data_IF_806325076050
#
_entry.id   IF_806325076050
#
_cell.length_a   1.000
_cell.length_b   1.000
_cell.length_c   1.000
_cell.angle_alpha   90.00
_cell.angle_beta   90.00
_cell.angle_gamma   90.00
#
_symmetry.space_group_name_H-M   'P 1'
#
loop_
_entity.id
_entity.type
_entity.pdbx_description
1 polymer ?
#
# COMPACT_ATOMS: atom_id res chain seq x y z
N UNK A 1 -1.71 9.81 -11.64
CA UNK A 1 -1.39 8.25 -12.45
C UNK A 1 -2.82 7.69 -11.57
N UNK A 2 -3.02 6.83 -12.35
CA UNK A 2 -3.32 5.17 -11.95
C UNK A 2 -2.93 4.16 -12.23
N UNK A 3 -3.01 3.13 -11.61
CA UNK A 3 -3.03 1.56 -11.85
C UNK A 3 -2.58 1.34 -12.93
N UNK A 4 -3.40 1.55 -13.95
CA UNK A 4 -3.27 0.73 -15.77
C UNK A 4 -1.54 1.86 -16.45
N UNK A 5 -1.88 3.18 -15.79
CA UNK A 5 -0.47 3.87 -16.22
C UNK A 5 0.65 3.51 -15.61
N UNK A 6 0.87 3.24 -14.09
CA UNK A 6 1.72 3.32 -13.88
C UNK A 6 2.30 1.57 -14.44
N UNK A 7 1.26 0.56 -14.57
CA UNK A 7 1.74 -1.10 -14.57
C UNK A 7 2.58 -0.49 -16.83
N UNK A 8 1.62 0.48 -17.46
CA UNK A 8 2.36 0.90 -18.87
C UNK A 8 3.93 1.19 -18.48
N UNK A 9 4.39 1.98 -17.73
CA UNK A 9 5.44 2.56 -17.78
C UNK A 9 6.23 1.29 -17.11
N UNK A 10 5.85 1.00 -16.08
CA UNK A 10 6.67 -0.61 -15.52
C UNK A 10 6.86 -1.68 -16.59
N UNK A 11 5.96 -1.79 -17.64
CA UNK A 11 6.06 -2.73 -18.38
C UNK A 11 7.52 -2.41 -19.63
N UNK A 12 8.03 -1.26 -19.69
CA UNK A 12 8.96 -0.44 -20.04
C UNK A 12 10.73 -1.19 -19.19
N UNK A 13 10.33 -1.32 -18.14
CA UNK A 13 11.34 -1.62 -17.46
C UNK A 13 11.54 -3.69 -17.68
N UNK A 14 11.63 -3.78 -18.85
CA UNK A 14 12.51 -5.17 -19.10
C UNK A 14 13.33 -5.05 -20.35
N UNK A 15 14.19 -6.47 -21.03
CA UNK A 15 14.70 -6.14 -21.96
C UNK A 15 14.49 -5.89 -23.37
N UNK A 16 12.84 -6.82 -23.35
CA UNK A 16 12.11 -6.57 -24.74
C UNK A 16 11.62 -5.19 -25.02
N UNK A 17 11.12 -4.59 -24.19
CA UNK A 17 10.47 -3.07 -23.92
C UNK A 17 11.48 -1.84 -23.22
N UNK A 18 12.60 -2.22 -23.07
CA UNK A 18 13.19 -0.88 -22.68
C UNK A 18 13.74 0.53 -23.29
N UNK A 19 12.55 1.57 -22.55
CA UNK A 19 12.78 2.55 -22.97
C UNK A 19 13.38 3.25 -22.36
N UNK A 20 14.57 2.92 -21.72
CA UNK A 20 15.85 3.16 -20.76
C UNK A 20 16.99 3.43 -21.59
N UNK A 21 17.32 5.11 -21.42
CA UNK A 21 18.50 5.33 -22.32
C UNK A 21 19.60 5.91 -21.51
N UNK A 22 19.47 6.45 -20.36
CA UNK A 22 20.65 6.78 -19.31
C UNK A 22 20.48 5.91 -18.18
N UNK A 23 21.68 6.09 -17.21
CA UNK A 23 21.59 5.49 -15.69
C UNK A 23 22.21 6.46 -14.69
N UNK A 24 22.19 6.58 -13.74
CA UNK A 24 22.71 7.36 -13.28
C UNK A 24 22.90 6.82 -12.07
N UNK A 25 24.11 6.87 -10.90
CA UNK A 25 24.42 6.16 -9.60
C UNK A 25 25.06 7.08 -8.60
N UNK A 26 24.76 7.24 -7.58
CA UNK A 26 25.82 7.68 -6.41
C UNK A 26 25.56 6.83 -5.33
N UNK A 27 27.02 6.22 -4.69
CA UNK A 27 26.84 5.76 -3.55
C UNK A 27 27.33 6.28 -2.11
N UNK A 28 26.55 7.00 -1.54
CA UNK A 28 26.78 7.32 -0.24
C UNK A 28 26.74 6.87 0.90
N UNK A 29 27.90 7.25 1.75
CA UNK A 29 27.78 6.42 3.20
C UNK A 29 27.41 6.78 4.38
N UNK A 30 27.42 6.44 5.83
CA UNK A 30 26.43 6.97 6.86
C UNK A 30 27.11 8.25 7.24
N UNK A 31 27.88 8.88 6.78
CA UNK A 31 28.82 10.05 6.90
C UNK A 31 27.56 11.11 5.93
N UNK A 32 27.45 10.63 4.94
CA UNK A 32 26.65 11.83 3.71
C UNK A 32 28.02 12.07 2.57
N UNK A 33 28.78 11.19 2.65
CA UNK A 33 29.95 11.43 1.40
C UNK A 33 29.70 11.04 0.42
N UNK A 34 29.81 11.50 -0.89
CA UNK A 34 30.18 10.54 -1.97
C UNK A 34 30.70 9.75 -2.15
N UNK A 35 30.55 8.25 -2.05
CA UNK A 35 31.79 7.64 -1.98
C UNK A 35 31.97 6.96 -3.62
N UNK A 36 30.78 6.77 -4.29
CA UNK A 36 31.04 6.34 -5.91
C UNK A 36 30.06 7.46 -6.79
N UNK A 37 30.34 7.45 -7.57
CA UNK A 37 29.53 8.19 -8.67
C UNK A 37 29.86 7.04 -10.19
N UNK A 38 28.75 7.14 -11.18
CA UNK A 38 28.87 6.00 -12.44
C UNK A 38 27.57 7.33 -13.19
N UNK A 39 27.87 6.99 -14.22
CA UNK A 39 27.28 7.68 -15.73
C UNK A 39 27.35 6.61 -16.93
N UNK A 40 25.89 5.87 -17.23
CA UNK A 40 26.44 4.68 -18.03
C UNK A 40 25.28 5.32 -19.15
N UNK A 41 25.27 4.43 -20.42
CA UNK A 41 24.14 4.59 -21.28
C UNK A 41 23.59 2.80 -20.43
N UNK A 42 21.99 3.18 -20.62
CA UNK A 42 21.95 1.29 -20.08
C UNK A 42 21.76 0.60 -20.79
N UNK A 43 22.10 0.31 -21.67
CA UNK A 43 22.19 -0.67 -23.01
C UNK A 43 23.27 -1.17 -22.77
N UNK A 44 24.64 -0.69 -22.28
CA UNK A 44 25.83 -0.66 -22.00
C UNK A 44 26.28 -1.72 -21.16
N UNK A 45 25.46 -2.06 -19.71
CA UNK A 45 25.44 -2.26 -18.83
C UNK A 45 25.47 -4.19 -19.12
N UNK A 46 26.04 -5.13 -18.37
CA UNK A 46 25.89 -6.50 -18.35
C UNK A 46 24.44 -6.82 -18.26
N UNK A 47 24.38 -8.17 -18.88
CA UNK A 47 22.43 -8.19 -19.15
C UNK A 47 22.55 -8.47 -17.22
N UNK A 48 22.94 -9.67 -16.91
CA UNK A 48 22.92 -9.49 -15.72
C UNK A 48 22.55 -8.73 -14.61
N UNK A 49 23.23 -7.65 -14.73
CA UNK A 49 23.33 -5.93 -13.97
C UNK A 49 22.00 -5.51 -14.38
N UNK A 50 21.63 -5.07 -15.80
CA UNK A 50 20.15 -4.62 -16.14
C UNK A 50 18.99 -4.97 -15.55
N UNK A 51 19.17 -6.44 -15.55
CA UNK A 51 17.79 -7.53 -14.77
C UNK A 51 17.58 -6.57 -13.58
N UNK A 52 18.91 -6.51 -12.79
CA UNK A 52 18.81 -6.17 -10.90
C UNK A 52 18.41 -4.79 -10.70
N UNK A 53 18.36 -4.06 -12.15
CA UNK A 53 18.09 -2.74 -12.02
C UNK A 53 17.02 -2.40 -12.49
N UNK A 54 15.89 -3.64 -13.38
CA UNK A 54 14.95 -3.46 -13.35
C UNK A 54 13.63 -3.86 -12.50
N UNK A 55 14.44 -4.81 -11.67
CA UNK A 55 13.58 -4.99 -10.33
C UNK A 55 13.64 -4.27 -9.30
N UNK A 56 14.21 -3.29 -9.39
CA UNK A 56 14.40 -1.53 -8.32
C UNK A 56 13.89 -1.08 -9.17
N UNK A 57 13.48 -0.42 -10.45
CA UNK A 57 12.83 0.32 -11.11
C UNK A 57 10.66 -0.31 -10.81
N UNK A 58 11.03 -1.51 -11.63
CA UNK A 58 9.79 -1.70 -11.10
C UNK A 58 9.12 -1.98 -9.57
N UNK A 59 10.03 -2.12 -8.65
CA UNK A 59 9.95 -1.89 -7.24
C UNK A 59 9.51 -0.62 -6.83
N UNK A 60 10.07 0.66 -7.01
CA UNK A 60 9.88 1.83 -7.01
C UNK A 60 8.39 1.78 -7.51
N UNK A 61 7.84 1.27 -8.85
CA UNK A 61 6.41 1.50 -9.29
C UNK A 61 5.19 0.30 -9.06
N UNK A 62 5.79 0.04 -7.25
CA UNK A 62 4.88 -0.83 -6.85
C UNK A 62 4.22 -0.55 -5.86
N UNK A 63 3.03 -1.74 -5.67
CA UNK A 63 2.88 -1.41 -3.89
C UNK A 63 1.23 -0.53 -4.20
N UNK A 64 0.50 -0.11 -3.10
CA UNK A 64 -0.77 0.63 -3.87
C UNK A 64 -0.81 2.33 -4.00
N UNK A 65 -1.95 2.98 -5.09
CA UNK A 65 -1.93 4.26 -5.34
C UNK A 65 -2.87 4.46 -4.15
N UNK A 66 -2.04 5.59 -3.46
CA UNK A 66 -1.90 6.14 -2.41
C UNK A 66 -2.06 6.07 -0.98
N UNK A 67 -1.15 5.06 -0.93
CA UNK A 67 -0.81 4.56 0.37
C UNK A 67 0.75 4.18 0.00
N UNK A 68 1.48 3.35 -1.32
CA UNK A 68 3.00 3.69 -1.37
C UNK A 68 3.49 4.02 -2.57
N UNK A 69 1.90 4.79 -3.43
CA UNK A 69 2.88 5.54 -4.67
C UNK A 69 1.57 6.25 -4.49
N UNK A 70 2.14 7.56 -4.28
CA UNK A 70 1.03 8.93 -4.24
C UNK A 70 1.61 9.57 -4.98
N UNK A 71 0.02 10.39 -5.57
CA UNK A 71 0.49 11.56 -6.50
C UNK A 71 0.24 12.94 -6.23
N UNK A 72 1.32 13.81 -6.48
CA UNK A 72 1.73 14.99 -5.70
C UNK A 72 1.33 16.12 -6.81
N UNK A 73 0.63 17.04 -6.50
CA UNK A 73 0.84 18.00 -7.63
C UNK A 73 1.91 19.32 -6.89
N UNK A 74 2.16 19.65 -7.91
CA UNK A 74 3.08 21.35 -7.72
C UNK A 74 2.28 22.33 -7.51
N UNK A 75 2.73 23.13 -6.47
CA UNK A 75 2.04 24.65 -6.16
C UNK A 75 2.58 25.10 -7.33
N UNK A 76 1.67 26.20 -7.54
CA UNK A 76 1.89 27.52 -8.31
C UNK A 76 3.06 28.03 -8.39
N UNK A 77 3.59 28.06 -7.59
CA UNK A 77 5.19 28.72 -7.00
C UNK A 77 5.96 27.59 -7.59
N UNK A 78 5.89 26.50 -7.35
CA UNK A 78 6.79 25.60 -8.03
C UNK A 78 7.39 25.42 -9.68
N UNK A 79 5.64 26.28 -9.85
CA UNK A 79 6.02 25.95 -11.80
C UNK A 79 6.16 27.05 -12.13
N UNK A 80 6.61 28.27 -11.21
CA UNK A 80 7.21 29.63 -12.07
C UNK A 80 8.27 29.85 -12.44
N UNK A 81 9.41 30.49 -12.94
CA UNK A 81 10.80 30.27 -13.08
C UNK A 81 11.39 30.84 -11.93
N UNK A 82 12.21 29.69 -11.73
CA UNK A 82 13.09 29.63 -10.42
C UNK A 82 12.72 28.89 -9.57
N UNK A 83 11.30 28.17 -9.76
CA UNK A 83 10.70 27.14 -8.85
C UNK A 83 11.58 25.68 -8.79
N UNK A 84 11.09 24.77 -7.78
CA UNK A 84 11.64 23.48 -7.59
C UNK A 84 11.46 22.51 -8.80
N UNK A 85 10.37 22.56 -9.76
CA UNK A 85 9.76 22.26 -11.03
C UNK A 85 11.08 22.29 -12.09
N UNK A 86 11.32 23.49 -12.53
CA UNK A 86 11.89 23.77 -13.33
C UNK A 86 13.59 23.01 -13.85
N UNK A 87 13.87 22.46 -12.08
CA UNK A 87 15.29 21.82 -11.83
C UNK A 87 14.77 20.73 -11.67
N UNK A 88 13.74 20.39 -12.23
CA UNK A 88 13.67 18.47 -12.46
C UNK A 88 13.04 18.51 -14.36
N UNK A 89 12.73 19.71 -14.45
CA UNK A 89 12.52 19.82 -16.24
C UNK A 89 14.16 20.26 -16.79
N UNK A 90 14.99 20.57 -16.24
CA UNK A 90 15.95 20.75 -16.39
C UNK A 90 16.95 19.38 -16.55
N UNK A 91 17.04 18.76 -15.69
CA UNK A 91 17.41 17.24 -14.98
C UNK A 91 17.15 16.37 -16.45
N UNK A 92 15.56 16.14 -16.33
CA UNK A 92 15.27 15.64 -17.32
C UNK A 92 15.41 16.01 -18.57
N UNK A 93 15.61 16.95 -19.82
CA UNK A 93 15.77 17.91 -20.62
C UNK A 93 17.18 17.42 -20.63
N UNK A 94 18.41 17.39 -20.07
CA UNK A 94 19.32 17.10 -20.31
C UNK A 94 19.88 15.90 -20.16
N UNK A 95 18.61 14.79 -20.76
CA UNK A 95 18.91 13.57 -20.62
C UNK A 95 19.75 13.02 -19.76
N UNK A 96 20.14 13.64 -18.46
CA UNK A 96 21.26 13.37 -17.24
C UNK A 96 22.63 12.95 -18.21
N UNK A 97 22.78 13.94 -18.97
CA UNK A 97 24.23 14.38 -19.44
C UNK A 97 24.87 15.80 -19.17
N UNK A 98 24.08 16.33 -18.30
CA UNK A 98 25.13 17.49 -17.78
C UNK A 98 25.54 17.11 -16.02
N UNK A 99 26.80 17.04 -15.95
CA UNK A 99 27.52 16.50 -15.26
C UNK A 99 27.16 17.67 -13.48
N UNK A 100 26.95 18.67 -13.76
CA UNK A 100 26.40 20.08 -12.59
C UNK A 100 25.60 19.73 -12.38
N UNK A 101 24.18 19.78 -13.50
CA UNK A 101 22.94 19.15 -13.17
C UNK A 101 23.06 18.32 -11.90
N UNK A 102 23.85 17.07 -12.27
CA UNK A 102 23.57 15.81 -11.31
C UNK A 102 24.35 16.05 -10.40
N UNK A 103 25.57 16.70 -10.53
CA UNK A 103 26.08 17.08 -8.90
C UNK A 103 24.78 17.68 -7.67
N UNK A 104 24.44 18.70 -8.26
CA UNK A 104 23.26 19.38 -7.73
C UNK A 104 22.49 18.61 -7.30
N UNK A 105 21.68 17.47 -7.93
CA UNK A 105 20.42 17.32 -7.54
C UNK A 105 21.39 15.59 -6.67
N UNK A 106 22.24 15.37 -6.99
CA UNK A 106 23.12 14.25 -5.54
C UNK A 106 23.14 14.98 -4.24
N UNK A 107 23.78 16.24 -4.20
CA UNK A 107 23.80 17.21 -2.81
C UNK A 107 22.13 17.26 -2.30
N UNK A 108 21.30 17.47 -3.57
CA UNK A 108 20.03 18.14 -3.06
C UNK A 108 19.32 17.05 -2.30
N UNK A 109 19.49 15.44 -2.58
CA UNK A 109 18.90 14.34 -2.19
C UNK A 109 19.77 14.11 -1.70
N UNK A 110 20.96 14.09 -0.75
CA UNK A 110 21.71 13.94 0.19
C UNK A 110 21.72 14.67 1.64
N UNK A 111 21.08 16.37 1.06
CA UNK A 111 20.70 17.35 2.05
C UNK A 111 19.51 16.49 2.68
N UNK A 112 17.98 16.37 2.31
CA UNK A 112 17.05 16.48 2.22
C UNK A 112 16.60 14.56 2.54
N UNK A 113 16.95 13.51 2.94
CA UNK A 113 17.12 12.38 2.81
C UNK A 113 18.00 12.00 3.82
N UNK A 114 16.99 11.71 5.29
CA UNK A 114 16.81 11.49 6.32
C UNK A 114 17.46 10.05 6.77
N UNK A 115 17.98 9.57 6.63
CA UNK A 115 18.91 7.87 6.76
C UNK A 115 20.24 7.70 7.17
N UNK A 116 20.59 6.92 8.46
CA UNK A 116 21.30 7.09 9.20
C UNK A 116 22.13 5.95 8.42
N UNK A 117 22.08 5.26 7.60
CA UNK A 117 23.09 4.21 7.02
C UNK A 117 23.78 4.44 5.54
N UNK A 118 24.25 3.67 4.88
CA UNK A 118 24.71 3.74 3.66
C UNK A 118 23.22 3.52 2.71
N UNK A 119 23.71 4.30 1.54
CA UNK A 119 22.50 4.01 0.54
C UNK A 119 22.88 4.28 -1.05
N UNK A 120 22.29 4.24 -1.57
CA UNK A 120 22.57 3.87 -3.52
C UNK A 120 21.50 5.44 -4.55
N UNK A 121 21.95 6.16 -4.62
CA UNK A 121 20.90 6.95 -5.25
C UNK A 121 20.69 6.41 -7.15
N UNK A 122 19.94 5.73 -7.21
CA UNK A 122 19.80 5.29 -8.89
C UNK A 122 19.17 6.38 -9.10
N UNK A 123 19.03 7.35 -10.80
CA UNK A 123 18.53 7.99 -11.47
C UNK A 123 18.98 7.88 -12.91
N UNK A 124 17.95 7.55 -13.72
CA UNK A 124 17.51 6.95 -14.72
C UNK A 124 16.67 8.06 -15.55
N UNK A 125 16.82 8.14 -17.01
CA UNK A 125 16.29 8.90 -18.10
C UNK A 125 15.97 7.48 -19.16
N UNK A 126 14.47 7.83 -19.54
CA UNK A 126 13.47 6.91 -20.29
C UNK A 126 12.80 7.99 -21.70
N UNK A 127 12.83 7.57 -22.33
CA UNK A 127 12.19 8.18 -23.58
C UNK A 127 11.53 7.06 -23.82
N UNK A 128 9.98 7.20 -23.98
CA UNK A 128 9.28 5.86 -24.22
C UNK A 128 8.42 6.04 -25.51
N UNK A 129 8.15 5.35 -26.66
CA UNK A 129 7.00 5.74 -27.89
C UNK A 129 6.13 5.32 -27.21
N UNK A 130 5.07 5.88 -27.39
CA UNK A 130 3.50 5.65 -26.84
C UNK A 130 2.53 5.00 -27.44
N UNK A 131 2.22 3.79 -27.97
CA UNK A 131 1.79 3.26 -28.79
C UNK A 131 0.33 3.85 -29.46
N UNK A 132 0.00 4.16 -30.32
CA UNK A 132 -1.67 4.50 -30.47
C UNK A 132 -2.68 3.67 -29.92
N UNK A 133 -3.98 3.31 -29.61
CA UNK A 133 -4.75 2.91 -29.22
C UNK A 133 -6.18 2.92 -29.83
N UNK A 134 -6.76 1.46 -30.34
CA UNK A 134 -8.14 1.90 -31.11
C UNK A 134 -9.04 1.95 -30.19
N UNK A 135 -10.45 2.37 -30.33
CA UNK A 135 -11.52 2.26 -30.02
C UNK A 135 -11.99 1.27 -28.76
N UNK A 136 -11.17 0.22 -29.31
CA UNK A 136 -11.39 -1.44 -28.62
C UNK A 136 -10.59 -1.51 -27.60
N UNK A 137 -9.56 -0.69 -27.38
CA UNK A 137 -8.10 -0.96 -26.40
C UNK A 137 -6.94 -1.71 -27.11
N UNK A 138 -7.27 -1.85 -28.33
CA UNK A 138 -5.68 -2.70 -28.88
C UNK A 138 -4.38 -2.09 -29.33
N UNK A 139 -3.42 -2.49 -29.42
CA UNK A 139 -2.36 -1.54 -29.03
C UNK A 139 -2.24 -1.62 -30.65
N UNK A 140 -1.84 -0.19 -31.12
CA UNK A 140 -0.99 -0.19 -32.19
C UNK A 140 0.14 1.18 -32.50
N UNK A 141 1.44 -0.33 -32.58
CA UNK A 141 2.80 -0.20 -32.30
C UNK A 141 2.90 1.03 -33.57
N UNK A 142 2.84 0.67 -34.42
CA UNK A 142 2.82 1.48 -35.84
C UNK A 142 2.30 2.87 -35.88
N UNK A 143 1.09 3.20 -34.45
CA UNK A 143 0.78 4.53 -34.41
C UNK A 143 0.63 5.50 -32.94
N UNK A 144 2.21 6.01 -32.81
CA UNK A 144 2.45 6.75 -31.89
C UNK A 144 2.23 8.40 -32.07
N UNK A 145 2.08 9.01 -31.52
CA UNK A 145 1.81 10.22 -31.64
C UNK A 145 2.42 11.13 -30.53
N UNK A 146 3.16 10.07 -29.29
CA UNK A 146 3.90 10.75 -28.24
C UNK A 146 4.77 10.00 -27.66
N UNK A 147 5.87 11.08 -27.54
CA UNK A 147 7.12 10.34 -26.77
C UNK A 147 7.24 10.89 -25.48
N UNK A 148 6.92 10.13 -24.90
CA UNK A 148 6.71 10.49 -23.08
C UNK A 148 8.50 10.06 -22.52
N UNK A 149 8.60 11.31 -22.25
CA UNK A 149 10.27 11.35 -21.65
C UNK A 149 10.40 11.73 -20.01
N UNK A 150 10.68 10.97 -18.94
CA UNK A 150 11.05 11.21 -17.66
C UNK A 150 11.97 10.23 -16.97
N UNK A 151 12.30 10.57 -16.23
CA UNK A 151 13.30 10.28 -14.75
C UNK A 151 12.16 9.64 -14.04
N UNK A 152 13.39 8.49 -13.57
CA UNK A 152 12.64 8.16 -11.98
C UNK A 152 14.30 7.98 -11.32
N UNK A 153 13.99 8.19 -9.89
CA UNK A 153 14.44 8.20 -8.98
C UNK A 153 14.52 6.92 -7.87
N UNK A 154 15.50 6.17 -7.74
CA UNK A 154 15.13 4.91 -6.59
C UNK A 154 16.39 5.40 -5.82
N UNK A 155 16.23 5.42 -4.21
CA UNK A 155 16.95 5.12 -3.22
C UNK A 155 16.90 4.28 -2.62
N UNK A 156 17.93 3.31 -2.52
CA UNK A 156 18.32 2.01 -2.11
C UNK A 156 19.12 1.89 -1.14
N UNK A 157 18.39 1.21 0.50
CA UNK A 157 19.54 1.10 1.35
C UNK A 157 20.73 0.18 1.01
N UNK A 158 21.64 0.41 1.61
CA UNK A 158 22.76 -0.44 1.03
C UNK A 158 23.55 -1.18 2.64
N UNK A 159 23.19 -2.78 2.75
CA UNK A 159 23.44 -2.99 4.30
C UNK A 159 24.72 -4.60 3.66
N UNK A 160 25.39 -4.69 4.80
CA UNK A 160 26.12 -5.71 4.86
C UNK A 160 25.34 -7.56 4.50
N UNK A 161 26.16 -8.02 4.35
CA UNK A 161 25.09 -9.27 3.99
C UNK A 161 25.19 -9.77 5.15
N UNK A 162 24.13 -10.55 5.34
CA UNK A 162 24.45 -11.89 6.48
C UNK A 162 25.42 -12.30 6.98
N UNK A 163 26.24 -12.08 8.44
CA UNK A 163 27.27 -12.86 9.28
C UNK A 163 26.95 -14.03 9.29
N UNK A 164 28.27 -15.01 8.98
CA UNK A 164 27.97 -16.40 8.92
C UNK A 164 29.28 -17.04 8.43
N UNK A 165 29.01 -18.00 8.65
CA UNK A 165 30.64 -19.19 7.78
C UNK A 165 30.24 -19.02 6.35
N UNK A 166 31.37 -19.16 5.53
CA UNK A 166 31.67 -19.69 4.02
C UNK A 166 32.60 -20.86 4.09
N UNK A 167 32.05 -21.51 3.15
CA UNK A 167 33.56 -22.60 2.44
C UNK A 167 34.30 -21.72 1.75
N UNK A 168 35.39 -21.47 2.25
CA UNK A 168 36.91 -21.27 1.07
C UNK A 168 37.46 -22.21 0.18
N UNK A 169 36.71 -22.02 -1.25
CA UNK A 169 36.99 -23.03 -1.82
C UNK A 169 38.81 -23.54 -2.29
N UNK A 170 39.69 -21.63 -1.88
CA UNK A 170 41.00 -22.07 -1.69
C UNK A 170 41.94 -22.76 -0.88
N UNK A 171 41.23 -22.18 0.08
CA UNK A 171 41.75 -22.85 1.83
C UNK A 171 41.42 -24.14 2.20
N UNK A 172 40.51 -24.44 1.22
CA UNK A 172 39.47 -26.04 1.45
C UNK A 172 39.20 -26.15 3.13
N UNK A 173 38.53 -24.84 3.65
CA UNK A 173 38.05 -24.46 5.36
C UNK A 173 37.01 -23.70 5.42
N UNK A 174 35.94 -24.00 6.34
CA UNK A 174 34.80 -23.72 6.71
C UNK A 174 35.79 -22.10 7.57
N UNK A 175 35.61 -20.78 7.12
CA UNK A 175 36.05 -19.68 7.60
C UNK A 175 34.82 -18.61 7.68
N UNK A 176 35.02 -17.41 8.34
CA UNK A 176 34.18 -16.34 8.73
C UNK A 176 34.28 -15.76 7.28
N UNK A 177 32.53 -15.44 6.76
CA UNK A 177 32.54 -14.79 5.66
C UNK A 177 32.92 -13.38 5.38
N UNK A 178 33.22 -13.10 4.88
CA UNK A 178 33.65 -11.55 3.77
C UNK A 178 32.18 -10.72 3.67
N UNK A 179 32.05 -10.47 4.19
CA UNK A 179 30.46 -9.55 4.50
C UNK A 179 30.54 -8.22 2.98
N UNK A 180 30.21 -8.91 2.29
CA UNK A 180 29.69 -8.21 1.35
C UNK A 180 28.69 -6.49 1.62
N UNK A 181 29.09 -5.06 0.88
CA UNK A 181 27.80 -4.68 0.72
C UNK A 181 26.82 -4.85 -0.56
N UNK A 182 25.46 -4.79 0.42
CA UNK A 182 24.34 -5.48 -0.69
C UNK A 182 23.29 -4.21 -0.63
N UNK A 183 22.90 -3.95 -2.04
CA UNK A 183 21.83 -2.87 -2.19
C UNK A 183 20.91 -3.61 -2.48
N UNK A 184 19.85 -2.88 -1.66
CA UNK A 184 18.19 -3.53 -1.12
C UNK A 184 17.16 -2.89 -2.32
N UNK A 185 16.32 -3.42 -2.09
CA UNK A 185 15.22 -2.94 -2.53
C UNK A 185 14.44 -1.41 -2.36
N UNK A 186 14.49 -0.45 -3.18
CA UNK A 186 14.28 0.97 -2.47
C UNK A 186 13.38 1.02 -1.47
N UNK A 187 13.11 1.85 -1.15
CA UNK A 187 12.77 2.62 0.35
C UNK A 187 12.44 4.01 -0.32
N UNK A 188 12.19 5.06 -1.04
CA UNK A 188 11.91 6.12 -1.70
C UNK A 188 12.29 6.51 -3.07
N UNK A 189 11.27 7.09 -3.29
CA UNK A 189 11.82 7.69 -4.93
C UNK A 189 10.65 8.08 -5.52
N UNK A 190 10.96 9.03 -7.35
CA UNK A 190 9.82 9.52 -8.12
C UNK A 190 9.91 9.08 -9.19
N UNK A 191 8.59 9.69 -10.26
CA UNK A 191 8.35 9.32 -11.34
C UNK A 191 7.95 10.58 -11.80
N UNK A 192 9.04 11.39 -12.53
CA UNK A 192 8.68 13.20 -12.96
C UNK A 192 9.21 13.26 -14.41
N UNK A 193 8.32 13.30 -15.34
CA UNK A 193 6.73 14.49 -14.59
C UNK A 193 5.90 12.86 -15.29
N UNK A 194 4.73 13.08 -14.19
CA UNK A 194 3.57 12.30 -13.99
C UNK A 194 3.33 11.50 -15.95
N UNK A 195 2.59 10.39 -15.71
CA UNK A 195 2.43 9.62 -17.15
C UNK A 195 0.63 9.44 -16.61
N UNK A 196 -0.33 10.47 -17.06
CA UNK A 196 -1.55 10.91 -16.91
C UNK A 196 -2.21 10.67 -18.38
N UNK A 197 -3.72 10.37 -18.39
CA UNK A 197 -4.21 10.38 -19.83
C UNK A 197 -3.51 9.41 -20.60
N UNK A 198 -2.32 8.76 -20.74
CA UNK A 198 -1.46 8.25 -21.41
C UNK A 198 -0.46 9.26 -22.16
N UNK A 199 -0.20 10.69 -21.67
CA UNK A 199 0.64 11.74 -21.96
C UNK A 199 0.92 12.23 -20.92
N UNK A 200 2.45 13.24 -20.95
CA UNK A 200 3.13 13.75 -20.24
C UNK A 200 2.93 15.04 -19.75
N UNK A 201 2.57 14.55 -17.99
CA UNK A 201 1.54 15.82 -17.12
C UNK A 201 2.88 16.15 -16.16
N UNK A 202 3.13 16.92 -17.02
CA UNK A 202 4.08 18.19 -15.86
C UNK A 202 3.67 18.95 -14.57
N UNK A 203 2.51 18.76 -14.10
CA UNK A 203 2.26 19.46 -12.93
C UNK A 203 1.84 18.34 -11.97
N UNK A 204 2.40 17.14 -12.38
CA UNK A 204 2.50 16.24 -11.25
C UNK A 204 3.50 15.30 -11.17
N UNK A 205 3.91 14.63 -9.97
CA UNK A 205 4.77 13.81 -9.54
C UNK A 205 4.63 12.74 -8.61
N UNK A 206 5.17 11.30 -9.13
CA UNK A 206 4.53 10.03 -8.72
C UNK A 206 5.51 9.66 -7.70
N UNK A 207 5.36 9.90 -6.20
CA UNK A 207 6.28 9.76 -5.15
C UNK A 207 5.78 8.00 -4.38
N UNK A 208 6.87 7.40 -4.37
CA UNK A 208 7.14 6.25 -3.76
C UNK A 208 7.82 6.01 -2.66
N UNK A 209 6.60 5.23 -1.48
CA UNK A 209 7.57 5.30 -0.43
C UNK A 209 7.47 3.70 -0.23
N UNK A 210 8.09 3.12 0.88
CA UNK A 210 8.06 1.31 0.76
C UNK A 210 7.14 1.70 2.49
N UNK A 211 7.22 2.59 2.99
CA UNK A 211 6.38 2.81 5.02
C UNK A 211 5.64 3.94 4.21
N UNK A 212 4.33 3.77 4.67
CA UNK A 212 3.11 4.53 4.79
C UNK A 212 3.26 5.65 5.81
N UNK A 213 4.16 5.35 6.75
CA UNK A 213 4.31 6.34 7.96
C UNK A 213 5.83 7.27 7.70
N UNK A 214 6.55 6.97 6.61
CA UNK A 214 7.91 7.62 6.15
C UNK A 214 8.01 8.06 4.86
N UNK A 215 7.07 9.32 4.86
CA UNK A 215 7.00 9.96 3.90
C UNK A 215 8.54 11.09 3.32
N UNK A 216 9.33 11.42 4.33
CA UNK A 216 10.89 12.19 4.12
C UNK A 216 10.16 13.58 3.65
N UNK A 217 9.12 14.47 5.02
CA UNK A 217 8.91 16.01 4.47
C UNK A 217 9.79 16.72 3.57
N UNK A 218 10.88 16.63 4.42
CA UNK A 218 11.54 17.99 3.63
C UNK A 218 12.31 17.21 1.99
N UNK A 219 12.03 16.09 2.13
CA UNK A 219 12.61 15.71 0.39
C UNK A 219 11.43 15.70 -0.39
N UNK A 220 10.37 15.74 0.09
CA UNK A 220 9.28 16.33 -0.79
C UNK A 220 9.17 17.73 -1.05
N UNK A 221 9.40 18.35 0.09
CA UNK A 221 9.53 20.03 -0.17
C UNK A 221 10.46 20.42 -0.51
N UNK A 222 11.57 20.14 -0.63
CA UNK A 222 13.08 21.07 -1.27
C UNK A 222 13.33 20.41 -2.19
N UNK A 223 13.41 19.08 -2.23
CA UNK A 223 14.13 18.51 -3.64
C UNK A 223 13.06 18.35 -4.87
N UNK A 224 11.48 18.04 -4.07
CA UNK A 224 10.48 18.17 -5.36
C UNK A 224 9.60 19.00 -5.60
N UNK A 225 9.59 19.74 -4.56
CA UNK A 225 8.87 21.34 -4.49
C UNK A 225 7.19 20.94 -4.45
N UNK A 226 6.71 19.48 -4.04
CA UNK A 226 5.45 19.26 -4.55
C UNK A 226 4.99 19.49 -2.89
N UNK A 227 3.58 19.52 -3.02
CA UNK A 227 2.80 19.90 -1.30
C UNK A 227 2.74 18.45 -0.80
N UNK A 228 3.03 17.69 0.17
CA UNK A 228 2.62 16.86 1.11
C UNK A 228 1.73 16.09 1.16
N UNK A 229 1.63 15.07 0.57
CA UNK A 229 -0.16 14.60 0.89
C UNK A 229 -0.54 13.72 2.41
N UNK A 230 -1.57 13.78 2.88
CA UNK A 230 -2.11 13.03 4.31
C UNK A 230 -1.44 11.39 3.55
N UNK A 231 -0.63 10.83 4.74
CA UNK A 231 -0.23 9.32 4.74
C UNK A 231 -1.67 8.70 5.10
N UNK A 232 -1.16 7.52 4.64
CA UNK A 232 -3.00 6.52 4.38
C UNK A 232 -3.33 6.59 5.84
N UNK A 233 -2.13 6.51 7.03
CA UNK A 233 -1.99 6.22 8.37
C UNK A 233 -3.08 7.12 9.04
N UNK A 234 -2.75 9.10 8.82
CA UNK A 234 -3.54 9.94 8.99
C UNK A 234 -4.18 10.29 8.40
N UNK A 235 -4.97 9.55 7.03
CA UNK A 235 -6.13 9.64 6.71
C UNK A 235 -7.01 8.53 7.33
N UNK A 236 -6.79 7.68 7.75
CA UNK A 236 -7.21 6.79 8.97
C UNK A 236 -7.04 7.10 10.14
N UNK A 237 -6.51 7.95 10.52
CA UNK A 237 -6.75 8.46 12.21
C UNK A 237 -7.68 9.88 11.96
N UNK A 238 -6.91 10.27 11.02
CA UNK A 238 -8.49 11.70 10.72
C UNK A 238 -9.66 11.10 10.47
N UNK A 239 -9.95 10.29 9.94
CA UNK A 239 -11.60 9.99 9.52
C UNK A 239 -12.26 9.02 10.91
N UNK A 240 -11.25 8.76 11.76
CA UNK A 240 -11.66 8.24 13.01
C UNK A 240 -12.49 9.55 14.16
N UNK A 241 -11.12 10.09 14.34
CA UNK A 241 -11.43 11.48 14.72
C UNK A 241 -13.12 12.15 14.41
N UNK A 242 -13.19 12.49 12.95
CA UNK A 242 -14.42 12.48 12.38
C UNK A 242 -15.62 11.73 12.83
N UNK A 243 -15.61 10.74 12.83
CA UNK A 243 -16.25 9.71 13.61
C UNK A 243 -16.76 9.80 15.02
N UNK A 244 -15.62 10.06 15.82
CA UNK A 244 -15.40 10.36 17.33
C UNK A 244 -16.25 11.82 17.79
N UNK A 245 -16.01 12.50 17.05
CA UNK A 245 -16.00 13.93 17.11
C UNK A 245 -17.59 14.48 16.61
N UNK A 246 -18.31 13.57 15.50
CA UNK A 246 -19.76 14.00 15.19
C UNK A 246 -20.49 13.06 15.88
N UNK A 247 -20.14 11.96 16.30
CA UNK A 247 -20.94 10.88 17.01
C UNK A 247 -21.30 11.39 18.58
N UNK A 248 -20.02 11.75 18.73
CA UNK A 248 -19.57 11.93 21.08
C UNK A 248 -19.95 10.87 21.11
N UNK A 249 -20.15 10.72 22.51
CA UNK A 249 -20.10 10.27 23.82
C UNK A 249 -21.53 8.69 23.64
N UNK A 250 -22.81 9.17 22.83
CA UNK A 250 -23.50 8.30 22.11
C UNK A 250 -23.92 7.16 21.43
N UNK A 251 -22.55 7.68 20.38
CA UNK A 251 -22.23 6.59 19.39
C UNK A 251 -22.69 5.48 19.66
N UNK A 252 -23.59 4.66 19.35
CA UNK A 252 -23.40 3.66 19.26
C UNK A 252 -23.32 2.65 18.16
N UNK A 253 -23.18 1.37 18.34
CA UNK A 253 -22.35 0.36 17.66
C UNK A 253 -23.03 -0.11 16.02
N UNK A 254 -24.15 -0.31 16.03
CA UNK A 254 -25.14 -0.14 14.70
C UNK A 254 -24.67 0.72 13.93
N UNK A 255 -24.74 2.45 13.96
CA UNK A 255 -24.24 3.32 13.54
C UNK A 255 -22.85 3.37 13.19
N UNK A 256 -22.44 3.05 13.88
CA UNK A 256 -20.55 2.76 13.19
C UNK A 256 -19.92 1.85 12.24
N UNK A 257 -21.23 0.74 12.49
CA UNK A 257 -21.15 -0.45 11.83
C UNK A 257 -21.28 -0.36 11.06
N UNK A 258 -22.78 0.82 10.23
CA UNK A 258 -23.55 0.50 9.30
C UNK A 258 -22.30 1.51 8.30
N UNK A 259 -21.43 2.67 8.89
CA UNK A 259 -20.61 3.91 8.03
C UNK A 259 -19.36 3.14 7.88
N UNK A 260 -18.94 1.55 8.22
CA UNK A 260 -18.32 0.63 7.71
C UNK A 260 -18.96 -0.30 7.00
N UNK A 261 -20.04 -0.46 6.62
CA UNK A 261 -21.15 -1.32 5.72
C UNK A 261 -21.23 -0.37 4.17
N UNK A 262 -21.54 0.92 4.47
CA UNK A 262 -22.05 1.83 3.46
C UNK A 262 -20.20 2.13 2.99
N UNK A 263 -19.61 2.21 3.77
CA UNK A 263 -17.48 2.48 2.84
C UNK A 263 -17.71 1.19 1.90
N UNK A 264 -17.60 0.38 2.48
CA UNK A 264 -17.81 -1.44 2.01
C UNK A 264 -18.05 -1.33 0.82
N UNK A 265 -19.35 -1.28 0.73
CA UNK A 265 -20.65 -1.35 -0.55
C UNK A 265 -19.71 -0.39 -1.51
N UNK A 266 -19.82 1.21 -0.90
CA UNK A 266 -18.96 1.96 -2.14
C UNK A 266 -17.58 1.75 -3.22
N UNK A 267 -16.74 0.97 -1.79
CA UNK A 267 -15.65 0.71 -2.53
C UNK A 267 -15.70 -0.46 -3.95
N UNK A 268 -16.75 -1.36 -3.02
CA UNK A 268 -17.10 -2.84 -4.09
C UNK A 268 -17.66 -2.10 -5.26
N UNK A 269 -18.39 -0.81 -5.47
CA UNK A 269 -19.33 -0.35 -6.17
C UNK A 269 -18.36 0.29 -7.77
N UNK A 270 -17.24 0.59 -6.48
CA UNK A 270 -16.22 1.45 -7.83
C UNK A 270 -15.31 -0.03 -7.73
N UNK A 271 -14.41 -0.55 -7.58
CA UNK A 271 -13.73 -1.60 -7.89
C UNK A 271 -12.86 -1.66 -9.25
N UNK A 272 -13.62 -1.74 -10.35
CA UNK A 272 -13.70 -1.55 -11.71
C UNK A 272 -13.24 -0.53 -12.13
N UNK A 273 -13.31 0.70 -11.50
CA UNK A 273 -13.17 2.20 -12.07
C UNK A 273 -11.37 2.27 -12.07
N UNK A 274 -10.62 2.80 -12.93
CA UNK A 274 -8.99 2.66 -13.16
C UNK A 274 -8.63 3.91 -12.39
N UNK A 275 -9.47 4.49 -11.70
CA UNK A 275 -9.14 5.63 -10.36
C UNK A 275 -9.51 5.02 -9.30
N UNK A 276 -9.13 5.07 -8.09
CA UNK A 276 -9.24 5.34 -7.20
C UNK A 276 -10.10 5.94 -6.07
N UNK A 277 -11.33 5.18 -5.64
CA UNK A 277 -12.35 5.68 -4.94
C UNK A 277 -11.73 6.45 -3.83
N UNK A 278 -11.96 8.39 -4.34
CA UNK A 278 -11.89 9.43 -3.30
C UNK A 278 -13.28 10.02 -3.06
N UNK A 279 -12.94 10.25 -1.55
CA UNK A 279 -14.30 11.15 -0.68
C UNK A 279 -13.92 12.21 -0.17
N UNK A 280 -14.62 13.20 -0.47
CA UNK A 280 -14.76 15.02 -0.21
C UNK A 280 -15.52 14.82 1.46
N UNK A 281 -15.62 16.01 1.85
CA UNK A 281 -16.36 16.55 2.77
C UNK A 281 -18.19 15.90 2.55
N UNK A 282 -18.70 16.57 1.24
CA UNK A 282 -19.87 15.75 0.85
C UNK A 282 -20.59 14.46 0.81
N UNK A 283 -19.28 13.84 0.12
CA UNK A 283 -19.21 12.05 0.19
C UNK A 283 -19.53 11.15 2.06
N UNK A 284 -18.19 11.86 2.08
CA UNK A 284 -18.38 11.39 4.17
C UNK A 284 -19.63 12.20 4.42
N UNK A 285 -19.95 13.22 4.24
CA UNK A 285 -21.64 13.89 4.82
C UNK A 285 -22.70 12.53 4.74
N UNK A 286 -23.27 12.20 3.22
CA UNK A 286 -23.73 11.23 2.82
C UNK A 286 -23.49 9.63 3.37
N UNK A 287 -22.26 9.12 3.78
CA UNK A 287 -21.75 8.35 4.62
C UNK A 287 -22.80 7.88 5.62
N UNK A 288 -22.39 9.06 6.29
CA UNK A 288 -22.73 9.11 8.10
C UNK A 288 -24.57 9.42 7.73
N UNK A 289 -25.40 10.30 7.13
CA UNK A 289 -26.54 10.05 6.63
C UNK A 289 -27.26 8.84 6.58
N UNK A 290 -26.55 8.25 5.41
CA UNK A 290 -27.43 6.39 4.73
C UNK A 290 -26.88 5.74 5.63
N UNK A 291 -25.78 5.90 7.00
CA UNK A 291 -25.85 4.92 7.70
C UNK A 291 -26.26 4.78 9.23
N UNK A 292 -27.50 6.03 8.95
CA UNK A 292 -28.27 6.13 10.40
C UNK A 292 -27.98 7.33 11.28
N UNK A 293 -26.74 8.28 11.16
CA UNK A 293 -26.25 9.34 12.04
C UNK A 293 -28.29 10.31 12.12
N UNK A 294 -28.14 10.62 13.68
CA UNK A 294 -29.28 11.31 13.69
C UNK A 294 -29.04 12.81 12.91
N UNK A 295 -29.45 13.95 12.62
CA UNK A 295 -29.71 15.07 12.18
C UNK A 295 -29.35 16.12 13.23
N UNK A 296 -29.15 15.82 14.38
CA UNK A 296 -28.88 16.52 15.55
C UNK A 296 -27.22 16.48 16.03
N UNK A 297 -26.96 15.45 15.68
CA UNK A 297 -25.37 14.64 15.54
C UNK A 297 -24.57 15.38 14.45
N UNK A 298 -25.45 15.56 13.02
CA UNK A 298 -24.90 16.26 11.48
C UNK A 298 -24.57 17.72 11.77
N UNK A 299 -25.50 18.67 12.63
CA UNK A 299 -25.35 19.71 12.49
C UNK A 299 -23.57 20.54 12.45
N UNK A 300 -22.79 19.97 13.29
CA UNK A 300 -21.50 20.14 13.66
C UNK A 300 -20.46 19.43 12.75
N UNK A 301 -21.06 18.45 11.49
CA UNK A 301 -20.44 17.29 10.84
C UNK A 301 -19.20 18.49 10.22
N UNK A 302 -19.71 19.58 9.57
CA UNK A 302 -19.30 20.41 8.36
C UNK A 302 -18.08 21.10 9.05
N UNK A 303 -18.08 21.71 10.48
CA UNK A 303 -17.05 21.90 11.06
C UNK A 303 -16.27 20.98 11.81
N UNK A 304 -16.18 19.62 12.17
CA UNK A 304 -15.26 18.78 12.73
C UNK A 304 -14.62 18.27 11.18
N UNK A 305 -15.29 18.01 10.14
CA UNK A 305 -14.35 17.64 8.99
C UNK A 305 -13.26 18.59 8.23
N UNK A 306 -13.48 20.05 8.83
CA UNK A 306 -12.89 21.27 8.24
C UNK A 306 -11.89 20.76 9.37
N UNK A 307 -12.13 21.12 10.43
CA UNK A 307 -10.98 20.48 11.68
C UNK A 307 -10.37 19.82 11.44
N UNK A 308 -10.57 18.98 11.52
CA UNK A 308 -10.01 17.30 11.18
C UNK A 308 -9.00 16.93 10.21
N UNK A 309 -9.48 17.34 8.97
CA UNK A 309 -8.95 16.93 7.82
C UNK A 309 -8.89 18.44 6.68
N UNK A 310 -9.94 19.05 6.96
CA UNK A 310 -9.44 20.85 6.31
C UNK A 310 -10.45 20.78 5.52
N UNK A 311 -10.63 22.25 4.51
CA UNK A 311 -12.14 22.19 3.63
C UNK A 311 -11.75 22.04 2.50
N UNK A 312 -10.57 21.61 1.78
CA UNK A 312 -10.65 20.49 0.90
C UNK A 312 -9.92 19.61 0.41
N UNK A 313 -9.70 18.67 1.76
CA UNK A 313 -9.37 17.45 2.04
C UNK A 313 -10.17 16.63 1.28
N UNK A 314 -9.09 15.37 0.93
CA UNK A 314 -9.62 14.52 0.46
C UNK A 314 -9.58 13.17 0.88
N UNK A 315 -10.42 11.81 0.88
CA UNK A 315 -9.53 10.78 1.88
C UNK A 315 -9.56 9.87 0.69
N UNK A 316 -8.81 8.81 0.83
CA UNK A 316 -8.95 8.07 -0.22
C UNK A 316 -9.82 6.72 0.38
N UNK A 317 -11.26 6.21 0.47
CA UNK A 317 -11.70 5.38 0.98
C UNK A 317 -10.95 3.76 1.23
N UNK A 318 -9.93 3.33 0.34
CA UNK A 318 -9.00 2.28 0.49
C UNK A 318 -8.23 2.09 1.78
N UNK A 319 -8.10 3.66 2.00
CA UNK A 319 -7.14 3.94 3.51
C UNK A 319 -7.88 4.00 4.49
N UNK A 320 -9.39 4.69 4.32
CA UNK A 320 -10.09 5.08 5.68
C UNK A 320 -10.73 3.33 6.14
N UNK A 321 -11.16 2.70 5.04
CA UNK A 321 -12.03 0.93 5.29
C UNK A 321 -11.43 0.50 5.55
N UNK A 322 -11.81 0.05 7.09
CA UNK A 322 -10.91 -1.15 7.58
C UNK A 322 -11.78 -2.72 7.08
N UNK A 323 -11.13 -2.94 5.94
CA UNK A 323 -11.90 -4.05 4.79
C UNK A 323 -11.96 -5.51 4.91
N UNK A 324 -10.68 -5.62 6.12
CA UNK A 324 -9.63 -6.88 6.59
C UNK A 324 -10.40 -6.92 7.95
N UNK A 325 -10.40 -6.24 8.53
CA UNK A 325 -10.57 -6.54 10.40
C UNK A 325 -11.57 -5.26 10.58
N UNK A 326 -12.79 -6.12 11.19
CA UNK A 326 -13.51 -5.82 12.36
C UNK A 326 -13.35 -6.04 13.44
N UNK A 327 -12.90 -5.13 14.90
CA UNK A 327 -12.53 -5.81 16.42
C UNK A 327 -13.38 -4.47 16.99
N UNK A 328 -14.07 -5.32 18.03
CA UNK A 328 -14.99 -4.65 19.03
C UNK A 328 -13.94 -5.15 20.43
N UNK A 329 -13.44 -3.86 20.78
CA UNK A 329 -12.71 -3.84 22.25
C UNK A 329 -13.15 -3.37 23.46
N UNK A 330 -13.18 -3.94 24.67
CA UNK A 330 -13.53 -3.83 26.02
C UNK A 330 -12.24 -3.82 26.51
N UNK A 331 -12.05 -3.22 27.62
CA UNK A 331 -10.67 -3.43 28.23
C UNK A 331 -10.04 -4.74 28.68
N UNK A 332 -10.69 -5.42 28.43
CA UNK A 332 -10.09 -7.23 28.76
C UNK A 332 -10.76 -7.91 27.80
N UNK A 333 -11.44 -7.44 26.56
CA UNK A 333 -11.50 -8.94 25.81
C UNK A 333 -11.56 -7.80 24.47
N UNK A 334 -11.17 -8.49 23.54
CA UNK A 334 -11.43 -8.43 22.19
C UNK A 334 -11.87 -9.33 20.96
N UNK A 335 -12.80 -8.65 20.20
CA UNK A 335 -13.60 -9.78 19.43
C UNK A 335 -13.11 -9.57 17.78
N UNK A 336 -12.60 -10.34 17.34
CA UNK A 336 -12.31 -10.37 15.90
C UNK A 336 -13.54 -10.93 15.24
N UNK A 337 -14.20 -10.05 14.44
CA UNK A 337 -15.05 -10.26 13.58
C UNK A 337 -15.08 -10.38 11.96
N UNK A 338 -15.05 -11.42 11.14
CA UNK A 338 -15.61 -11.35 9.50
C UNK A 338 -15.70 -10.25 9.72
N UNK A 339 -15.37 -9.06 8.62
CA UNK A 339 -16.06 -7.83 7.51
C UNK A 339 -17.28 -8.32 6.98
N UNK A 340 -17.43 -9.39 6.28
CA UNK A 340 -17.76 -9.57 5.50
C UNK A 340 -19.76 -10.51 6.16
N UNK A 341 -19.31 -10.69 7.78
CA UNK A 341 -20.07 -11.41 8.61
C UNK A 341 -19.92 -10.35 9.87
N UNK A 342 -20.00 -9.17 9.58
CA UNK A 342 -20.87 -7.92 11.36
C UNK A 342 -22.46 -7.99 11.40
N UNK A 343 -22.74 -9.10 10.63
CA UNK A 343 -24.24 -9.38 11.00
C UNK A 343 -24.69 -9.95 11.89
N UNK A 344 -23.70 -10.76 12.19
CA UNK A 344 -23.69 -11.86 13.46
C UNK A 344 -23.62 -10.89 14.44
N UNK A 345 -22.86 -9.77 14.78
CA UNK A 345 -23.20 -9.19 16.19
C UNK A 345 -24.29 -8.34 16.29
N UNK A 346 -24.93 -8.64 17.40
CA UNK A 346 -26.10 -8.05 17.85
C UNK A 346 -25.67 -7.44 19.30
N UNK A 347 -26.46 -6.16 19.64
CA UNK A 347 -26.89 -5.60 20.53
C UNK A 347 -27.68 -5.82 21.52
N UNK A 348 -27.74 -6.44 22.73
CA UNK A 348 -28.78 -6.48 23.71
C UNK A 348 -29.02 -6.30 25.05
N UNK A 349 -30.13 -5.84 25.57
CA UNK A 349 -30.15 -5.80 26.95
C UNK A 349 -30.35 -6.81 27.75
N UNK A 350 -29.30 -7.52 28.24
CA UNK A 350 -29.76 -9.22 29.05
C UNK A 350 -29.31 -8.48 30.63
N UNK A 351 -31.12 -9.07 31.20
CA UNK A 351 -30.39 -8.80 32.97
C UNK A 351 -30.32 -7.44 33.11
N UNK A 352 -30.57 -6.18 32.44
CA UNK A 352 -30.15 -4.86 32.53
C UNK A 352 -28.61 -4.81 32.41
N UNK A 353 -27.99 -5.26 31.75
CA UNK A 353 -26.40 -5.09 30.90
C UNK A 353 -26.29 -5.25 29.76
N UNK A 354 -26.02 -4.03 29.02
CA UNK A 354 -25.62 -4.04 27.86
C UNK A 354 -24.74 -5.02 27.35
N UNK A 355 -25.01 -6.09 26.55
CA UNK A 355 -24.44 -7.21 26.05
C UNK A 355 -24.27 -7.20 24.55
N UNK A 356 -22.99 -7.94 24.02
CA UNK A 356 -22.87 -8.30 22.74
C UNK A 356 -23.07 -9.39 22.34
N UNK A 357 -24.36 -9.86 21.82
CA UNK A 357 -24.57 -11.13 21.01
C UNK A 357 -24.26 -11.59 19.71
N UNK A 358 -23.37 -12.73 19.63
CA UNK A 358 -23.18 -13.66 18.78
C UNK A 358 -24.06 -14.62 18.84
N UNK A 359 -24.26 -15.01 17.91
CA UNK A 359 -25.30 -16.01 17.64
C UNK A 359 -24.47 -17.65 17.23
N UNK A 360 -24.27 -18.68 17.95
CA UNK A 360 -23.15 -19.66 17.92
C UNK A 360 -24.03 -20.99 17.13
N UNK A 361 -23.40 -21.66 16.29
CA UNK A 361 -24.07 -23.12 15.64
C UNK A 361 -23.33 -24.26 16.58
N UNK A 362 -23.44 -25.39 16.07
CA UNK A 362 -22.87 -26.68 17.09
C UNK A 362 -21.01 -26.64 17.07
N UNK A 363 -20.63 -25.53 16.25
CA UNK A 363 -19.52 -26.10 16.01
C UNK A 363 -17.99 -24.66 16.62
N UNK A 364 -18.04 -24.63 18.40
CA UNK A 364 -17.50 -23.80 18.83
C UNK A 364 -16.24 -24.73 19.32
N UNK A 365 -14.85 -23.71 19.39
CA UNK A 365 -13.69 -24.06 19.69
C UNK A 365 -13.39 -23.09 20.90
N UNK A 366 -12.90 -23.41 21.80
CA UNK A 366 -11.94 -22.49 23.05
C UNK A 366 -10.38 -23.61 22.73
N UNK A 367 -9.32 -22.47 22.78
CA UNK A 367 -8.04 -22.27 22.20
C UNK A 367 -7.92 -23.95 21.60
N UNK A 368 -8.71 -24.39 20.18
CA UNK A 368 -8.64 -25.08 19.43
C UNK A 368 -8.89 -26.36 19.78
N UNK A 369 -9.76 -27.05 21.12
CA UNK A 369 -10.99 -27.50 21.85
C UNK A 369 -12.58 -27.17 21.27
N UNK A 370 -13.13 -28.36 20.43
CA UNK A 370 -14.22 -28.55 20.78
C UNK A 370 -15.37 -28.26 21.43
N UNK A 371 -15.93 -27.60 21.59
CA UNK A 371 -17.06 -27.67 23.08
C UNK A 371 -18.59 -27.53 22.42
N UNK A 372 -19.41 -27.77 23.19
CA UNK A 372 -20.66 -27.18 23.38
C UNK A 372 -21.17 -25.93 24.39
N UNK A 373 -22.18 -25.34 23.73
CA UNK A 373 -22.54 -23.77 24.34
C UNK A 373 -23.18 -24.49 25.54
N UNK A 374 -24.38 -25.59 25.49
CA UNK A 374 -25.62 -25.83 25.95
C UNK A 374 -24.98 -27.12 26.43
N UNK A 375 -25.42 -27.43 27.67
CA UNK A 375 -25.34 -28.91 28.54
C UNK A 375 -26.50 -29.65 27.74
N UNK A 376 -26.31 -30.99 26.96
CA UNK A 376 -28.10 -31.73 26.72
C UNK A 376 -28.66 -31.97 27.80
N UNK A 377 -29.67 -31.66 28.33
CA UNK A 377 -30.69 -31.96 29.34
C UNK A 377 -30.81 -33.74 29.30
N UNK A 378 -29.77 -34.22 30.37
CA UNK A 378 -29.89 -36.06 29.65
C UNK A 378 -31.49 -36.47 29.41
N UNK A 379 -31.67 -37.57 28.52
CA UNK A 379 -31.99 -38.68 28.24
C UNK A 379 -32.24 -39.63 29.87
N UNK A 380 -33.38 -40.01 30.51
CA UNK A 380 -33.37 -40.25 31.58
C UNK A 380 -33.10 -42.12 31.54
N UNK A 381 -32.17 -42.22 32.36
CA UNK A 381 -31.76 -43.56 32.97
C UNK A 381 -32.60 -44.56 32.59
N UNK A 382 -32.61 -45.64 31.97
CA UNK A 382 -33.39 -46.70 32.33
C UNK A 382 -33.16 -47.84 33.47
N UNK A 383 -34.14 -47.99 34.27
CA UNK A 383 -33.72 -48.32 35.52
C UNK A 383 -33.23 -49.73 35.37
N UNK A 384 -32.29 -50.06 36.05
CA UNK A 384 -31.60 -51.89 35.77
C UNK A 384 -32.51 -52.79 36.83
N UNK A 385 -32.52 -53.90 35.80
CA UNK A 385 -33.15 -54.88 36.45
C UNK A 385 -33.26 -56.28 34.95
N UNK A 386 -32.71 -56.71 35.23
CA UNK A 386 -32.48 -58.44 34.86
C UNK A 386 -32.29 -58.95 34.20
N UNK A 387 -31.12 -59.64 33.79
CA UNK A 387 -30.87 -60.78 33.65
C UNK A 387 -31.73 -62.09 31.60
N UNK A 388 -30.86 -62.22 31.23
CA UNK A 388 -31.16 -63.08 30.24
C UNK A 388 -30.17 -63.00 28.79
N UNK A 389 -29.27 -64.61 28.75
CA UNK A 389 -28.75 -64.99 28.20
C UNK A 389 -29.39 -65.06 26.57
N UNK A 390 -28.08 -64.76 25.58
CA UNK A 390 -27.42 -65.71 24.62
C UNK A 390 -27.30 -64.93 23.21
N UNK A 391 -25.72 -65.16 22.81
CA UNK A 391 -25.11 -65.60 21.77
C UNK A 391 -26.12 -65.71 20.16
N UNK A 392 -25.20 -64.81 19.78
CA UNK A 392 -24.82 -65.44 17.87
C UNK A 392 -24.58 -64.45 17.00
N UNK A 393 -23.25 -64.60 16.34
CA UNK A 393 -22.68 -64.01 14.84
C UNK A 393 -23.37 -62.85 14.50
N UNK A 394 -22.14 -62.35 14.19
CA UNK A 394 -21.37 -62.45 12.66
C UNK A 394 -21.90 -61.68 11.60
N UNK A 395 -21.16 -60.75 10.56
CA UNK A 395 -20.45 -61.02 9.97
C UNK A 395 -19.97 -59.38 9.00
N UNK A 396 -18.73 -59.45 8.35
CA UNK A 396 -18.32 -58.96 7.62
C UNK A 396 -18.98 -57.38 6.77
N UNK A 397 -18.37 -56.36 6.64
CA UNK A 397 -17.99 -56.27 5.50
C UNK A 397 -17.01 -54.97 5.07
N UNK A 398 -15.64 -54.52 4.75
CA UNK A 398 -14.92 -53.75 4.45
C UNK A 398 -14.98 -53.63 2.87
N UNK A 399 -15.79 -52.39 2.27
CA UNK A 399 -15.00 -52.18 1.20
C UNK A 399 -14.76 -50.69 0.65
N UNK A 400 -14.24 -49.88 -0.22
CA UNK A 400 -12.90 -49.24 0.26
C UNK A 400 -13.24 -47.80 -0.17
N UNK A 401 -11.92 -46.93 -0.25
CA UNK A 401 -11.98 -45.77 -0.74
C UNK A 401 -11.12 -45.95 -1.97
N UNK A 402 -11.68 -45.46 -3.10
CA UNK A 402 -10.89 -45.22 -3.88
C UNK A 402 -10.11 -43.61 -4.30
N UNK A 403 -9.47 -43.29 -4.83
CA UNK A 403 -8.75 -41.94 -5.24
C UNK A 403 -8.57 -42.19 -6.35
N UNK A 404 -9.04 -40.76 -7.22
CA UNK A 404 -8.61 -40.02 -8.09
C UNK A 404 -9.17 -38.44 -7.56
#
# INVERSE_FOLDING_TARGET
MNKKEVLEIRKQFSPKNCAITKICGCYVDYEKNKKMESKEAFLALPEEEAFKYFDIFKKTLSGSIGKNMLNMEFPLDAEMPGGTQEFLLKLRDSRLEDDMLLEEFYDKVIATYEYAENYYIILIHAAYDVPGRTSDDLEMDDASDEVYQHILMSICPVSLSKAGLSYNAEENCIQDRIRDWIVDKPDKGFLFPAFNDRSTDLHSVLYYTKKSEDLQPEMIDQLLGAKMPMSADTQKETFQMIIEDTLGEDGDYETVRNIHETLNDMIEEHKEEPDPLTLDKTDVKKIFEQSGVPNEKMENFEKNFEENAGEKATLLASNIAEIRKFNIETPDVVIKVNPDRMDLVETRMIDGRQCLVIPVDDHIEVNGINVRTMKVKGVAEPKAGGSGEAVENAEDDVVPFDED
#
